data_IF_592817154647
#
_entry.id   IF_592817154647
#
_cell.length_a   1.000
_cell.length_b   1.000
_cell.length_c   1.000
_cell.angle_alpha   90.00
_cell.angle_beta   90.00
_cell.angle_gamma   90.00
#
_symmetry.space_group_name_H-M   'P 1'
#
loop_
_entity.id
_entity.type
_entity.pdbx_description
1 polymer ?
#
# COMPACT_ATOMS: atom_id res chain seq x y z
N UNK A 1 -20.18 -14.42 -5.48
CA UNK A 1 -20.25 -13.62 -4.24
C UNK A 1 -19.77 -12.36 -3.45
N UNK A 2 -18.28 -12.29 -4.15
CA UNK A 2 -17.66 -10.74 -3.57
C UNK A 2 -18.41 -10.06 -4.29
N UNK A 3 -18.56 -9.58 -5.72
CA UNK A 3 -19.33 -8.49 -6.52
C UNK A 3 -20.39 -8.13 -5.53
N UNK A 4 -21.65 -9.29 -5.02
CA UNK A 4 -22.32 -8.24 -3.85
C UNK A 4 -21.94 -7.74 -3.09
N UNK A 5 -20.95 -8.05 -2.46
CA UNK A 5 -20.30 -7.38 -1.23
C UNK A 5 -19.87 -6.32 -1.61
N UNK A 6 -19.11 -6.10 -2.35
CA UNK A 6 -18.36 -4.63 -3.10
C UNK A 6 -19.99 -4.18 -3.11
N UNK A 7 -20.67 -4.16 -3.89
CA UNK A 7 -21.89 -3.55 -4.90
C UNK A 7 -22.62 -2.98 -3.82
N UNK A 8 -22.54 -3.83 -2.36
CA UNK A 8 -23.60 -3.68 -1.10
C UNK A 8 -22.77 -2.16 -0.19
N UNK A 9 -21.47 -2.69 -0.15
CA UNK A 9 -20.05 -2.00 0.78
C UNK A 9 -20.21 -0.43 0.17
N UNK A 10 -20.24 -0.53 -1.33
CA UNK A 10 -20.69 1.20 -1.74
C UNK A 10 -21.55 2.01 -1.73
N UNK A 11 -22.67 1.05 -1.47
CA UNK A 11 -23.79 1.70 -1.17
C UNK A 11 -23.88 2.28 0.51
N UNK A 12 -22.93 1.27 1.48
CA UNK A 12 -22.91 2.09 2.96
C UNK A 12 -22.20 3.30 2.55
N UNK A 13 -20.90 2.96 2.04
CA UNK A 13 -19.85 4.08 1.67
C UNK A 13 -20.33 5.24 0.82
N UNK A 14 -21.63 5.40 0.11
CA UNK A 14 -22.05 6.51 -0.02
C UNK A 14 -22.99 7.28 0.69
N UNK A 15 -22.91 5.79 2.14
CA UNK A 15 -24.42 7.01 2.81
C UNK A 15 -23.30 8.00 3.95
N UNK A 16 -21.92 7.63 3.78
CA UNK A 16 -20.72 8.14 5.02
C UNK A 16 -21.24 7.87 6.10
N UNK A 17 -22.02 7.32 6.98
CA UNK A 17 -22.43 6.66 7.93
C UNK A 17 -20.99 6.38 8.86
N UNK A 18 -20.23 5.75 8.28
CA UNK A 18 -18.73 5.69 9.13
C UNK A 18 -17.93 6.97 9.04
N UNK A 19 -17.78 7.21 9.87
CA UNK A 19 -16.63 8.71 10.09
C UNK A 19 -15.14 8.12 9.79
N UNK A 20 -14.58 7.04 9.61
CA UNK A 20 -13.22 7.14 9.66
C UNK A 20 -13.52 6.71 8.07
N UNK A 21 -14.32 6.33 7.53
CA UNK A 21 -14.41 6.17 5.86
C UNK A 21 -14.54 7.88 5.33
N UNK A 22 -15.45 8.65 6.14
CA UNK A 22 -16.01 9.62 5.55
C UNK A 22 -14.56 10.85 5.55
N UNK A 23 -13.83 10.70 6.51
CA UNK A 23 -12.72 11.76 6.57
C UNK A 23 -11.88 11.34 5.78
N UNK A 24 -11.62 9.77 5.39
CA UNK A 24 -10.93 9.16 4.41
C UNK A 24 -11.15 9.69 2.99
N UNK A 25 -12.85 9.73 2.69
CA UNK A 25 -13.09 10.65 1.39
C UNK A 25 -12.90 12.42 1.60
N UNK A 26 -12.67 12.88 2.09
CA UNK A 26 -13.11 14.03 2.28
C UNK A 26 -11.24 14.28 1.94
N UNK A 27 -10.44 13.59 2.65
CA UNK A 27 -9.06 13.86 2.15
C UNK A 27 -8.31 13.52 1.32
N UNK A 28 -9.22 12.64 0.37
CA UNK A 28 -8.89 11.88 -0.81
C UNK A 28 -9.43 13.01 -1.75
N UNK A 29 -10.28 14.00 -1.44
CA UNK A 29 -11.17 14.97 -2.12
C UNK A 29 -11.85 14.09 -3.17
N UNK A 30 -12.33 13.20 -2.54
CA UNK A 30 -13.62 12.24 -3.45
C UNK A 30 -14.81 13.31 -3.11
N UNK A 31 -15.44 13.72 -3.96
CA UNK A 31 -16.94 14.39 -3.98
C UNK A 31 -18.07 13.94 -4.36
N UNK A 32 -17.68 13.05 -5.59
CA UNK A 32 -18.42 12.00 -6.31
C UNK A 32 -18.85 10.72 -5.45
N UNK A 33 -19.60 10.12 -5.86
CA UNK A 33 -20.34 8.55 -5.51
C UNK A 33 -19.02 7.67 -5.67
N UNK A 34 -18.37 6.92 -4.26
CA UNK A 34 -17.61 6.05 -4.40
C UNK A 34 -17.82 5.12 -5.53
N UNK A 35 -16.25 5.01 -6.10
CA UNK A 35 -15.99 3.83 -7.08
C UNK A 35 -15.24 2.75 -6.69
N UNK A 36 -15.12 1.31 -7.07
CA UNK A 36 -14.14 0.31 -7.01
C UNK A 36 -12.93 0.99 -6.83
N UNK A 37 -12.94 1.61 -8.05
CA UNK A 37 -11.32 2.55 -8.21
C UNK A 37 -10.85 2.95 -6.94
N UNK A 38 -11.66 4.02 -6.41
CA UNK A 38 -11.59 4.42 -5.24
C UNK A 38 -11.18 3.74 -4.21
N UNK A 39 -11.96 2.39 -3.91
CA UNK A 39 -11.55 1.52 -2.89
C UNK A 39 -10.17 1.13 -2.83
N UNK A 40 -9.99 0.40 -4.12
CA UNK A 40 -8.43 -0.37 -4.51
C UNK A 40 -7.38 0.52 -4.54
N UNK A 41 -7.33 2.08 -4.88
CA UNK A 41 -6.14 2.86 -5.53
C UNK A 41 -6.04 3.67 -4.52
N UNK A 42 -7.25 4.50 -3.78
CA UNK A 42 -7.44 5.60 -3.12
C UNK A 42 -7.55 5.33 -1.33
N UNK A 43 -8.92 4.88 -1.08
CA UNK A 43 -8.92 4.34 0.48
C UNK A 43 -7.91 2.84 0.98
N UNK A 44 -7.68 1.90 0.16
CA UNK A 44 -7.21 0.79 0.48
C UNK A 44 -5.78 1.08 0.71
N UNK A 45 -5.17 1.55 0.08
CA UNK A 45 -3.89 1.94 0.29
C UNK A 45 -3.38 2.92 1.50
N UNK A 46 -4.37 3.83 1.67
CA UNK A 46 -3.97 4.09 2.91
C UNK A 46 -4.18 3.65 4.26
N UNK A 47 -5.18 2.57 4.06
CA UNK A 47 -5.71 2.04 5.48
C UNK A 47 -4.34 0.95 5.54
N UNK A 48 -4.09 0.36 4.18
CA UNK A 48 -2.60 -0.41 4.35
C UNK A 48 -1.37 -0.37 4.59
N UNK A 49 -1.05 1.52 4.43
CA UNK A 49 0.08 2.02 4.35
C UNK A 49 0.74 2.39 5.90
N UNK A 50 -0.30 1.97 7.37
CA UNK A 50 0.31 1.86 8.22
C UNK A 50 1.02 0.38 8.48
N UNK A 51 0.07 -0.53 8.28
CA UNK A 51 0.87 -1.63 8.42
C UNK A 51 2.40 -2.03 7.73
N UNK A 52 2.71 -0.99 6.99
CA UNK A 52 3.82 -1.65 6.22
C UNK A 52 5.07 -0.38 6.69
N UNK A 53 4.89 1.26 6.68
CA UNK A 53 5.96 1.83 6.81
C UNK A 53 5.61 2.65 8.20
N UNK A 54 4.26 2.93 8.91
CA UNK A 54 3.66 2.93 9.82
C UNK A 54 3.37 2.31 11.58
N UNK A 55 2.48 2.59 11.91
CA UNK A 55 1.49 1.52 13.00
C UNK A 55 0.21 0.84 12.15
N UNK A 56 0.57 -0.38 12.65
CA UNK A 56 -0.74 -1.03 11.74
C UNK A 56 -1.79 -1.13 12.49
N UNK A 57 -2.16 -0.81 13.56
CA UNK A 57 -3.63 -0.35 14.12
C UNK A 57 -4.08 0.95 14.01
N UNK A 58 -3.10 1.60 13.45
CA UNK A 58 -4.10 3.46 12.74
C UNK A 58 -5.47 3.00 11.97
N UNK A 59 -5.07 1.55 10.98
CA UNK A 59 -6.50 1.35 10.09
C UNK A 59 -7.47 1.40 10.77
N UNK A 60 -7.68 -0.13 11.73
CA UNK A 60 -8.50 -0.15 12.58
C UNK A 60 -8.86 0.87 13.39
N UNK A 61 -8.19 1.70 14.40
CA UNK A 61 -8.47 2.84 14.78
C UNK A 61 -9.49 3.85 14.31
N UNK A 62 -8.96 4.24 12.95
CA UNK A 62 -9.79 5.06 12.75
C UNK A 62 -11.39 4.47 11.37
N UNK A 63 -11.76 3.26 11.17
CA UNK A 63 -12.62 2.20 11.11
C UNK A 63 -13.42 2.29 12.30
N UNK A 64 -13.05 2.19 13.30
CA UNK A 64 -13.88 2.10 14.96
C UNK A 64 -14.16 3.69 15.47
N UNK A 65 -13.48 4.54 14.70
CA UNK A 65 -13.26 5.49 15.91
C UNK A 65 -14.70 6.35 14.98
N UNK A 66 -15.16 7.13 16.65
CA UNK A 66 -16.56 7.70 16.94
C UNK A 66 -16.40 9.05 17.19
N UNK A 67 -14.73 10.03 16.95
CA UNK A 67 -14.55 11.18 17.54
C UNK A 67 -14.01 11.82 16.26
N UNK A 68 -14.67 13.32 15.80
CA UNK A 68 -14.17 13.73 14.38
C UNK A 68 -12.68 13.68 14.76
N UNK A 69 -12.04 14.93 15.98
CA UNK A 69 -10.71 14.83 15.59
C UNK A 69 -9.60 13.90 15.65
N UNK A 70 -10.35 12.76 16.30
CA UNK A 70 -8.87 11.64 16.29
C UNK A 70 -9.13 10.93 15.11
N UNK A 71 -10.59 10.56 14.11
CA UNK A 71 -10.49 10.33 12.84
C UNK A 71 -9.27 11.41 11.71
N UNK A 72 -9.62 12.33 11.71
CA UNK A 72 -9.11 13.37 11.28
C UNK A 72 -7.42 13.12 10.95
N UNK A 73 -7.00 13.13 12.49
CA UNK A 73 -5.60 13.20 12.82
C UNK A 73 -4.79 11.55 12.07
N UNK A 74 -5.71 10.71 12.17
CA UNK A 74 -5.69 9.03 12.15
C UNK A 74 -5.51 8.96 10.25
N UNK A 75 -6.30 9.46 9.92
CA UNK A 75 -6.66 9.05 8.68
C UNK A 75 -5.67 10.65 7.42
N UNK A 76 -4.78 11.61 8.37
CA UNK A 76 -4.31 12.64 8.21
C UNK A 76 -2.69 11.88 8.48
N UNK A 77 -2.68 11.01 9.57
CA UNK A 77 -1.07 10.08 9.64
C UNK A 77 -1.09 8.99 8.28
N UNK A 78 -2.34 7.98 8.21
CA UNK A 78 -2.21 7.11 7.48
C UNK A 78 -1.94 7.51 5.31
N UNK A 79 -2.57 9.11 5.34
CA UNK A 79 -2.14 9.80 4.42
C UNK A 79 -1.18 10.25 3.72
N UNK A 80 0.11 10.36 5.26
CA UNK A 80 1.43 10.49 4.94
C UNK A 80 2.12 9.36 4.53
N UNK A 81 1.14 8.11 6.03
CA UNK A 81 2.28 6.72 5.27
C UNK A 81 1.83 6.49 4.10
N UNK A 82 0.88 6.62 3.58
CA UNK A 82 0.77 6.05 2.03
C UNK A 82 1.86 7.21 0.94
N UNK A 83 1.90 8.17 1.31
CA UNK A 83 2.88 9.18 0.68
C UNK A 83 4.35 8.70 0.46
N UNK A 84 4.82 8.98 2.28
CA UNK A 84 5.99 8.05 2.43
C UNK A 84 6.32 6.54 1.82
N UNK A 85 5.82 5.66 2.21
CA UNK A 85 5.06 4.58 1.26
C UNK A 85 5.57 4.74 -0.31
N UNK A 86 4.64 5.40 -0.96
CA UNK A 86 4.70 6.03 -2.55
C UNK A 86 6.36 6.13 -2.96
N UNK A 87 7.36 6.90 -1.81
CA UNK A 87 8.16 7.37 -2.16
C UNK A 87 9.36 6.20 -2.01
N UNK A 88 9.36 5.73 -1.01
CA UNK A 88 9.85 4.50 -1.04
C UNK A 88 10.14 3.30 -2.18
N UNK A 89 8.76 3.01 -2.53
CA UNK A 89 8.46 1.83 -3.48
C UNK A 89 9.01 2.92 -4.67
N UNK A 90 9.11 3.77 -4.98
CA UNK A 90 9.63 4.43 -6.52
C UNK A 90 11.17 4.37 -6.45
N UNK A 91 11.74 4.60 -4.89
CA UNK A 91 13.10 5.21 -4.88
C UNK A 91 13.72 3.70 -5.08
N UNK A 92 13.13 2.51 -4.41
CA UNK A 92 13.81 1.30 -4.60
C UNK A 92 13.57 0.83 -5.95
N UNK A 93 12.19 0.81 -6.60
CA UNK A 93 12.47 0.32 -7.92
C UNK A 93 13.80 1.13 -8.71
N UNK A 94 13.79 2.37 -8.83
CA UNK A 94 14.58 3.20 -9.50
C UNK A 94 15.72 2.60 -9.44
N UNK A 95 16.12 2.38 -8.56
CA UNK A 95 17.63 1.95 -7.69
C UNK A 95 17.73 0.43 -8.71
N UNK A 96 16.82 -0.68 -7.96
CA UNK A 96 17.02 -1.70 -8.80
C UNK A 96 17.25 -1.51 -10.15
N UNK A 97 16.22 -0.72 -11.24
CA UNK A 97 16.77 -0.91 -12.35
C UNK A 97 17.56 -0.05 -13.12
N UNK A 98 18.10 1.00 -12.47
CA UNK A 98 19.52 1.44 -12.67
C UNK A 98 20.69 0.36 -12.94
N UNK A 99 20.60 -0.54 -11.63
CA UNK A 99 21.57 -1.69 -10.98
C UNK A 99 21.50 -2.85 -12.09
N UNK A 100 20.29 -2.72 -12.71
CA UNK A 100 20.45 -4.38 -13.42
C UNK A 100 21.09 -4.36 -14.66
N UNK A 101 21.48 -5.39 -14.60
CA UNK A 101 22.19 -6.21 -15.55
C UNK A 101 20.95 -6.66 -16.39
N UNK A 102 21.41 -7.49 -17.95
CA UNK A 102 20.77 -8.16 -18.52
C UNK A 102 20.46 -9.37 -18.09
N UNK A 103 18.93 -9.16 -17.50
CA UNK A 103 18.41 -10.46 -16.61
C UNK A 103 17.49 -11.53 -17.71
N UNK A 104 17.71 -10.98 -19.13
CA UNK A 104 16.85 -11.59 -19.83
C UNK A 104 17.25 -13.74 -20.16
N UNK A 105 18.35 -14.19 -19.61
CA UNK A 105 18.40 -15.44 -19.24
C UNK A 105 18.40 -16.12 -18.37
N UNK A 106 17.48 -15.53 -17.03
CA UNK A 106 17.73 -15.61 -15.42
C UNK A 106 16.02 -16.10 -16.05
N UNK A 107 15.30 -17.58 -15.34
CA UNK A 107 14.32 -18.22 -15.14
C UNK A 107 13.63 -17.05 -13.92
N UNK A 108 14.21 -16.55 -13.38
CA UNK A 108 13.83 -16.31 -12.01
C UNK A 108 14.86 -15.04 -11.60
N UNK A 109 14.35 -13.81 -10.56
CA UNK A 109 15.17 -12.67 -10.30
C UNK A 109 15.03 -12.51 -9.24
N UNK A 110 16.71 -13.10 -8.54
CA UNK A 110 16.41 -13.11 -6.95
C UNK A 110 17.94 -11.61 -6.94
N UNK A 111 17.14 -10.73 -5.98
CA UNK A 111 18.10 -10.07 -5.86
C UNK A 111 18.05 -9.09 -4.39
N UNK A 112 19.08 -9.14 -3.53
CA UNK A 112 19.11 -8.15 -2.45
C UNK A 112 19.70 -7.33 -2.33
N UNK A 113 19.33 -6.53 -0.98
CA UNK A 113 20.46 -5.24 -1.33
C UNK A 113 20.07 -4.97 0.53
N UNK A 114 21.10 -4.47 1.21
CA UNK A 114 21.19 -3.54 2.32
C UNK A 114 19.41 -2.20 3.13
N UNK A 115 19.54 -2.51 3.93
CA UNK A 115 18.60 -1.51 4.27
C UNK A 115 17.01 -1.45 3.40
N UNK A 116 16.90 -2.53 2.77
CA UNK A 116 15.42 -2.50 1.81
C UNK A 116 14.61 -2.37 2.97
N UNK A 117 13.44 -1.27 3.15
CA UNK A 117 12.27 -1.51 4.16
C UNK A 117 11.19 -3.14 3.40
N UNK A 118 11.42 -3.50 4.83
CA UNK A 118 10.84 -4.61 4.60
C UNK A 118 9.22 -4.91 4.10
N UNK A 119 8.29 -3.67 4.57
CA UNK A 119 7.05 -3.40 4.16
C UNK A 119 7.11 -3.10 2.51
N UNK A 120 8.01 -2.78 2.22
CA UNK A 120 8.04 -2.35 0.59
C UNK A 120 8.86 -3.38 -0.34
N UNK A 121 9.47 -4.17 -0.10
CA UNK A 121 10.07 -5.19 -1.27
C UNK A 121 9.24 -5.93 -1.34
N UNK A 122 8.06 -6.58 -1.03
CA UNK A 122 7.01 -7.31 -1.80
C UNK A 122 5.94 -6.62 -2.82
N UNK A 123 5.86 -4.91 -2.54
CA UNK A 123 5.44 -4.25 -3.70
C UNK A 123 6.23 -4.09 -4.69
N UNK A 124 7.62 -3.95 -4.58
CA UNK A 124 8.77 -3.64 -5.54
C UNK A 124 8.70 -5.13 -6.17
N UNK A 125 8.69 -6.07 -5.62
CA UNK A 125 8.94 -7.66 -6.18
C UNK A 125 7.58 -7.51 -7.27
N UNK A 126 6.30 -7.54 -6.85
CA UNK A 126 5.41 -7.42 -7.72
C UNK A 126 5.51 -6.49 -9.05
N UNK A 127 6.08 -5.37 -8.67
CA UNK A 127 6.33 -4.46 -10.51
C UNK A 127 7.34 -5.00 -10.88
N UNK A 128 8.25 -5.31 -10.45
CA UNK A 128 9.58 -5.90 -11.57
C UNK A 128 8.92 -7.09 -11.75
N UNK A 129 8.20 -7.99 -11.30
CA UNK A 129 7.62 -9.47 -11.84
C UNK A 129 6.63 -9.32 -12.96
N UNK A 130 6.43 -7.63 -12.97
CA UNK A 130 5.10 -7.82 -14.13
C UNK A 130 5.53 -6.77 -15.05
N UNK A 131 6.95 -6.35 -14.59
CA UNK A 131 7.52 -5.61 -15.67
C UNK A 131 8.53 -6.70 -16.92
N UNK A 132 9.36 -7.78 -16.50
CA UNK A 132 9.75 -8.37 -17.03
C UNK A 132 9.40 -10.35 -17.01
N UNK A 133 7.94 -9.75 -16.77
CA UNK A 133 7.79 -11.52 -16.81
C UNK A 133 8.27 -12.35 -16.63
N UNK A 134 8.54 -12.51 -15.05
CA UNK A 134 9.34 -13.61 -14.31
C UNK A 134 9.02 -13.19 -13.13
N UNK A 135 8.90 -14.62 -12.27
CA UNK A 135 9.17 -14.63 -10.57
C UNK A 135 10.52 -13.73 -10.07
N UNK A 136 9.90 -13.06 -9.09
CA UNK A 136 11.19 -12.43 -8.81
C UNK A 136 11.09 -12.39 -6.86
N UNK A 137 12.08 -12.49 -6.23
CA UNK A 137 12.24 -12.50 -4.96
C UNK A 137 12.74 -11.36 -4.75
N UNK A 138 12.98 -10.50 -3.85
CA UNK A 138 13.20 -9.54 -3.23
C UNK A 138 13.64 -9.89 -1.64
N UNK A 139 15.20 -9.80 -1.16
CA UNK A 139 15.70 -9.94 0.23
C UNK A 139 15.99 -8.75 0.75
N UNK A 140 15.99 -7.72 1.67
CA UNK A 140 16.12 -6.62 2.62
C UNK A 140 17.10 -7.31 3.50
N UNK A 141 18.19 -6.99 3.41
CA UNK A 141 19.34 -7.95 4.65
C UNK A 141 19.74 -6.99 5.43
N UNK A 142 20.04 -7.32 6.72
CA UNK A 142 20.31 -6.81 7.91
C UNK A 142 20.62 -7.36 8.90
N UNK A 143 22.17 -7.10 9.27
CA UNK A 143 23.32 -7.90 9.80
C UNK A 143 23.19 -9.20 9.08
N UNK A 144 22.93 -10.17 9.59
CA UNK A 144 23.43 -11.44 9.36
C UNK A 144 21.98 -12.38 9.20
N UNK A 145 21.14 -11.74 9.19
CA UNK A 145 19.54 -12.14 8.89
C UNK A 145 18.89 -11.35 7.49
N UNK A 146 18.24 -12.00 6.53
CA UNK A 146 17.22 -11.72 5.76
C UNK A 146 15.83 -11.74 5.90
N UNK A 147 15.02 -10.67 5.24
CA UNK A 147 13.77 -10.99 5.05
C UNK A 147 13.47 -10.60 3.57
N UNK A 148 12.71 -11.87 3.27
CA UNK A 148 12.50 -11.93 1.51
C UNK A 148 10.96 -11.80 1.08
N UNK A 149 10.56 -11.11 -0.24
CA UNK A 149 9.09 -11.26 -0.61
C UNK A 149 9.37 -11.82 -1.74
N UNK A 150 8.57 -12.57 -2.20
CA UNK A 150 8.32 -12.75 -3.96
C UNK A 150 6.62 -12.11 -4.61
#
# INVERSE_FOLDING_TARGET
MNRAFVKQGLKIIKSKKNLGIKTLLDICKIETNPTIYHLGFMLGPRINAGGRVGKCSHGANLLLGKNPKSSFKLASELDQYNKERQILEKDLLQKILNETKDYSKDPVLILSGKNWHEGIIGIVAARLKDKFNKPVILISVEGDTGKASA
#
